data_IF_530410558366
#
_entry.id   IF_530410558366
#
_cell.length_a   1.000
_cell.length_b   1.000
_cell.length_c   1.000
_cell.angle_alpha   90.00
_cell.angle_beta   90.00
_cell.angle_gamma   90.00
#
_symmetry.space_group_name_H-M   'P 1'
#
loop_
_entity.id
_entity.type
_entity.pdbx_description
1 polymer ?
#
# COMPACT_ATOMS: atom_id res chain seq x y z
N UNK A 1 21.33 0.89 23.92
CA UNK A 1 19.89 1.87 23.60
C UNK A 1 19.10 1.21 23.01
N UNK A 2 17.52 1.74 23.39
CA UNK A 2 16.43 1.11 22.84
C UNK A 2 15.86 1.44 22.09
N UNK A 3 14.56 1.43 21.47
CA UNK A 3 13.46 1.54 20.39
C UNK A 3 13.52 3.22 20.62
N UNK A 4 14.04 4.37 19.46
CA UNK A 4 13.43 5.58 19.05
C UNK A 4 11.93 5.13 18.68
N UNK A 5 10.96 6.03 18.95
CA UNK A 5 9.72 6.38 18.75
C UNK A 5 9.59 7.49 18.02
N UNK A 6 8.61 7.26 16.20
CA UNK A 6 8.45 8.54 15.63
C UNK A 6 7.07 8.50 15.13
N UNK A 7 6.23 9.01 16.11
CA UNK A 7 4.91 9.03 16.10
C UNK A 7 4.46 10.06 14.97
N UNK A 8 3.43 10.56 14.00
CA UNK A 8 3.05 11.95 13.47
C UNK A 8 2.46 12.36 14.73
N UNK A 9 3.41 14.20 14.46
CA UNK A 9 3.38 14.41 15.53
C UNK A 9 1.77 15.17 15.64
N UNK A 10 1.28 15.36 17.13
CA UNK A 10 0.01 15.79 16.99
C UNK A 10 -1.41 14.90 17.04
N UNK A 11 -0.90 13.37 16.35
CA UNK A 11 -1.62 12.40 15.88
C UNK A 11 -1.81 11.27 17.21
N UNK A 12 -2.36 11.31 18.10
CA UNK A 12 -2.60 10.66 19.41
C UNK A 12 -2.46 8.98 18.88
N UNK A 13 -3.94 8.93 18.05
CA UNK A 13 -3.57 6.97 17.58
C UNK A 13 -1.93 6.38 16.76
N UNK A 14 -1.19 7.64 16.44
CA UNK A 14 -0.18 7.01 16.03
C UNK A 14 1.13 6.90 16.96
N UNK A 15 0.70 7.47 17.99
CA UNK A 15 1.67 6.97 19.06
C UNK A 15 1.40 6.27 19.98
N UNK A 16 -0.06 6.11 20.09
CA UNK A 16 -0.54 4.35 20.54
C UNK A 16 -0.19 3.17 19.82
N UNK A 17 0.01 3.34 18.38
CA UNK A 17 0.39 2.16 17.56
C UNK A 17 1.92 2.16 17.89
N UNK A 18 2.75 3.14 18.01
CA UNK A 18 4.05 3.15 18.32
C UNK A 18 4.25 2.56 19.34
N UNK A 19 3.74 2.89 20.35
CA UNK A 19 3.98 2.34 21.83
C UNK A 19 3.57 0.79 21.66
N UNK A 20 2.46 0.33 21.53
CA UNK A 20 1.62 -0.68 21.50
C UNK A 20 3.01 -1.46 20.69
N UNK A 21 3.26 -1.41 19.73
CA UNK A 21 4.39 -2.00 18.66
C UNK A 21 5.57 -2.29 19.62
N UNK A 22 6.42 -1.20 20.62
CA UNK A 22 7.59 -0.97 20.94
C UNK A 22 7.54 -2.00 22.49
N UNK A 23 6.10 -2.18 23.26
CA UNK A 23 6.01 -2.85 23.96
C UNK A 23 6.09 -4.56 24.23
N UNK A 24 5.60 -5.11 22.92
CA UNK A 24 5.56 -6.19 22.80
C UNK A 24 7.02 -6.47 21.99
N UNK A 25 8.32 -5.26 21.65
CA UNK A 25 9.43 -5.96 21.39
C UNK A 25 10.73 -6.56 22.49
N UNK A 26 11.20 -7.33 21.64
CA UNK A 26 12.15 -8.12 22.41
C UNK A 26 13.19 -6.93 23.20
N UNK A 27 13.84 -7.60 24.69
CA UNK A 27 14.97 -6.39 24.88
C UNK A 27 15.76 -5.93 24.74
N UNK A 28 16.49 -6.69 23.18
CA UNK A 28 17.31 -6.34 22.82
C UNK A 28 17.36 -5.57 21.35
N UNK A 29 15.88 -5.14 21.07
CA UNK A 29 15.32 -4.73 20.13
C UNK A 29 16.06 -3.17 20.08
N UNK A 30 17.14 -2.53 19.03
CA UNK A 30 17.24 -1.95 18.92
C UNK A 30 16.78 -1.25 17.35
N UNK A 31 16.80 0.52 17.34
CA UNK A 31 16.25 0.96 16.05
C UNK A 31 15.19 1.76 16.18
N UNK A 32 14.46 2.21 15.15
CA UNK A 32 13.58 3.50 15.21
C UNK A 32 12.30 2.70 14.32
N UNK A 33 11.39 3.27 15.09
CA UNK A 33 9.97 2.99 15.04
C UNK A 33 9.09 3.99 14.08
N UNK A 34 8.72 3.84 13.13
CA UNK A 34 7.52 4.89 12.00
C UNK A 34 6.13 4.40 11.91
N UNK A 35 5.18 5.67 12.52
CA UNK A 35 4.03 5.12 11.98
C UNK A 35 3.63 6.54 11.01
N UNK A 36 3.94 5.71 9.29
CA UNK A 36 3.91 6.90 8.65
C UNK A 36 5.22 7.97 8.91
N UNK A 37 5.13 8.61 7.93
CA UNK A 37 6.11 9.68 7.20
C UNK A 37 5.98 11.02 7.18
N UNK A 38 4.62 11.60 8.24
CA UNK A 38 4.50 12.93 7.89
C UNK A 38 4.79 13.56 8.97
N UNK A 39 5.50 14.31 8.91
CA UNK A 39 5.59 15.22 9.93
C UNK A 39 7.26 14.92 10.62
N UNK A 40 7.57 13.61 10.38
CA UNK A 40 8.92 12.82 10.95
C UNK A 40 9.70 12.45 9.41
N UNK A 41 10.00 13.19 8.35
CA UNK A 41 10.54 13.12 7.41
C UNK A 41 11.91 12.67 7.55
N UNK A 42 12.82 14.00 8.15
CA UNK A 42 13.93 13.85 8.05
C UNK A 42 14.55 12.87 9.46
N UNK A 43 13.89 12.59 10.23
CA UNK A 43 14.30 11.54 11.01
C UNK A 43 14.20 9.84 10.43
N UNK A 44 13.26 9.84 9.18
CA UNK A 44 13.28 8.89 8.41
C UNK A 44 14.39 8.73 7.39
N UNK A 45 14.70 9.53 7.28
CA UNK A 45 15.82 9.97 5.86
C UNK A 45 17.34 9.79 7.00
N UNK A 46 17.17 9.87 7.97
CA UNK A 46 18.42 9.92 8.61
C UNK A 46 18.41 7.87 9.19
N UNK A 47 17.04 7.60 10.11
CA UNK A 47 17.08 6.26 10.40
C UNK A 47 17.83 5.47 9.22
N UNK A 48 17.31 4.95 7.75
CA UNK A 48 17.51 4.42 6.82
C UNK A 48 18.76 3.81 6.98
N UNK A 49 19.63 4.42 7.24
CA UNK A 49 21.07 4.09 7.12
C UNK A 49 21.22 2.76 8.56
N UNK A 50 20.21 2.39 9.55
CA UNK A 50 20.54 1.53 10.35
C UNK A 50 19.11 0.84 10.34
N UNK A 51 18.56 -0.08 11.78
CA UNK A 51 17.27 -0.75 11.53
C UNK A 51 16.11 0.32 11.81
N UNK A 52 14.93 -0.04 10.93
CA UNK A 52 13.84 0.54 11.15
C UNK A 52 12.94 -0.40 11.23
N UNK A 53 11.21 0.10 11.67
CA UNK A 53 9.90 -0.64 11.62
C UNK A 53 9.27 0.69 10.83
N UNK A 54 8.62 0.22 10.10
CA UNK A 54 7.71 1.00 9.23
C UNK A 54 5.65 0.64 9.35
N UNK A 55 5.30 1.07 10.46
CA UNK A 55 3.68 0.76 10.49
C UNK A 55 3.30 2.01 9.52
N UNK A 56 1.78 1.38 9.29
CA UNK A 56 0.72 1.70 8.59
C UNK A 56 -0.54 1.27 8.71
N UNK A 57 -1.39 2.01 7.99
CA UNK A 57 -2.78 1.40 7.74
C UNK A 57 -2.72 0.01 7.43
N UNK A 58 -3.52 -1.15 7.35
CA UNK A 58 -3.67 -2.30 6.89
C UNK A 58 -3.78 -2.14 4.89
N UNK A 59 -3.28 -3.34 4.48
CA UNK A 59 -4.08 -3.26 3.48
C UNK A 59 -5.39 -3.41 2.91
N UNK A 60 -5.68 -4.00 3.80
CA UNK A 60 -7.01 -5.01 4.00
C UNK A 60 -7.88 -4.73 5.12
N UNK A 61 -9.15 -4.22 5.25
CA UNK A 61 -10.18 -3.87 6.27
C UNK A 61 -9.67 -2.42 7.26
N UNK A 62 -9.13 -1.54 6.38
CA UNK A 62 -8.66 -0.37 6.82
C UNK A 62 -9.33 0.62 6.81
N UNK A 63 -10.56 0.74 6.98
CA UNK A 63 -11.83 1.19 7.24
C UNK A 63 -12.19 1.07 8.78
N UNK A 64 -12.21 -0.20 9.34
CA UNK A 64 -12.29 -0.45 10.59
C UNK A 64 -11.12 0.38 11.43
N UNK A 65 -9.71 0.50 11.18
CA UNK A 65 -8.99 1.03 11.69
C UNK A 65 -8.50 -0.14 13.02
N UNK A 66 -8.64 -1.60 12.56
CA UNK A 66 -8.53 -2.21 13.41
C UNK A 66 -6.84 -3.15 13.64
N UNK A 67 -6.68 -2.89 12.17
CA UNK A 67 -5.37 -3.79 11.79
C UNK A 67 -4.34 -2.53 11.17
N UNK A 68 -2.88 -3.08 11.46
CA UNK A 68 -1.70 -2.17 11.06
C UNK A 68 -1.07 -3.13 10.40
N UNK A 69 -0.09 -2.38 8.99
CA UNK A 69 0.42 -3.62 8.89
C UNK A 69 2.04 -3.09 9.08
N UNK A 70 3.11 -3.76 9.22
CA UNK A 70 4.36 -3.45 9.75
C UNK A 70 5.51 -4.21 9.02
N UNK A 71 6.53 -3.50 8.14
CA UNK A 71 7.57 -4.00 7.66
C UNK A 71 8.96 -3.48 8.15
N UNK A 72 10.21 -3.89 8.42
CA UNK A 72 11.52 -4.19 8.39
C UNK A 72 12.14 -3.17 7.78
N UNK A 73 12.65 -2.26 7.40
CA UNK A 73 13.47 -1.96 6.17
C UNK A 73 13.22 -1.43 5.31
N UNK A 74 11.70 -1.26 4.81
CA UNK A 74 11.03 -1.71 3.94
C UNK A 74 9.66 -0.47 4.13
N UNK A 75 9.53 0.36 3.22
CA UNK A 75 7.92 0.84 3.14
C UNK A 75 6.94 -0.01 2.92
N UNK A 76 6.79 -1.00 2.14
CA UNK A 76 5.91 -1.78 1.84
C UNK A 76 6.35 -3.32 2.08
N UNK A 77 5.59 -4.20 1.98
CA UNK A 77 5.56 -5.79 2.23
C UNK A 77 6.07 -6.32 0.45
N UNK A 78 7.61 -6.96 0.64
CA UNK A 78 7.96 -7.45 -0.70
C UNK A 78 6.85 -8.91 -0.64
N UNK A 79 6.04 -9.42 -1.28
CA UNK A 79 5.80 -10.76 -1.63
C UNK A 79 6.24 -11.49 -2.30
N UNK A 80 7.74 -11.40 -2.77
CA UNK A 80 8.20 -12.22 -3.32
C UNK A 80 8.97 -13.29 -3.06
N UNK A 81 8.74 -14.66 -3.62
CA UNK A 81 9.41 -15.47 -2.58
C UNK A 81 8.43 -16.24 -1.21
N UNK A 82 7.99 -15.65 -0.54
CA UNK A 82 6.67 -15.64 0.10
C UNK A 82 6.18 -16.98 0.00
N UNK A 83 5.69 -17.14 1.44
CA UNK A 83 4.07 -18.42 0.73
C UNK A 83 3.62 -17.68 1.96
N UNK A 84 2.09 -18.25 2.14
CA UNK A 84 1.33 -17.98 3.07
C UNK A 84 0.59 -19.04 3.34
N UNK A 85 0.11 -19.79 4.48
CA UNK A 85 -1.23 -20.61 4.58
C UNK A 85 -2.72 -20.15 4.19
N UNK A 86 -2.82 -18.51 4.17
CA UNK A 86 -3.58 -18.52 3.76
C UNK A 86 -4.85 -17.63 5.35
N UNK A 87 -4.45 -18.25 6.33
CA UNK A 87 -5.41 -18.62 7.52
C UNK A 87 -5.69 -17.12 8.03
N UNK A 88 -4.51 -16.20 7.59
CA UNK A 88 -4.87 -14.62 8.63
C UNK A 88 -5.97 -14.12 7.85
N UNK A 89 -5.66 -14.09 6.02
CA UNK A 89 -6.26 -13.51 4.76
C UNK A 89 -8.01 -13.96 5.21
N UNK A 90 -8.40 -15.56 5.40
CA UNK A 90 -9.18 -16.28 5.27
C UNK A 90 -10.22 -15.69 6.35
N UNK A 91 -9.79 -15.02 7.70
CA UNK A 91 -10.47 -14.32 8.89
C UNK A 91 -10.56 -13.31 9.08
N UNK A 92 -9.89 -12.46 7.71
CA UNK A 92 -10.50 -10.87 7.17
C UNK A 92 -11.68 -11.03 6.40
N UNK A 93 -11.67 -12.15 5.76
CA UNK A 93 -13.28 -11.95 5.02
C UNK A 93 -13.34 -11.35 3.68
N UNK A 94 -12.14 -11.02 3.34
CA UNK A 94 -11.82 -10.12 1.97
C UNK A 94 -12.53 -10.61 0.69
N UNK A 95 -13.35 -10.74 0.10
CA UNK A 95 -13.51 -11.52 -0.82
C UNK A 95 -12.60 -10.85 -1.87
N UNK A 96 -12.04 -11.89 -3.09
CA UNK A 96 -11.20 -11.68 -4.23
C UNK A 96 -12.48 -11.94 -5.15
N UNK A 97 -12.61 -10.91 -6.14
CA UNK A 97 -14.12 -10.63 -7.55
C UNK A 97 -13.26 -11.19 -8.33
N UNK A 98 -13.84 -11.80 -9.20
CA UNK A 98 -13.62 -12.17 -10.36
C UNK A 98 -13.58 -11.18 -11.35
N UNK A 99 -12.65 -10.97 -12.40
CA UNK A 99 -12.53 -9.80 -13.35
C UNK A 99 -13.64 -9.49 -13.90
N UNK A 100 -14.04 -8.07 -13.97
CA UNK A 100 -14.89 -7.74 -14.63
C UNK A 100 -14.86 -7.81 -15.95
N UNK A 101 -16.09 -8.25 -16.54
CA UNK A 101 -16.13 -8.50 -18.08
C UNK A 101 -17.43 -7.74 -18.19
N UNK A 102 -18.13 -6.94 -18.73
CA UNK A 102 -17.23 -5.72 -19.39
C UNK A 102 -16.24 -5.21 -18.64
N UNK A 103 -15.11 -3.90 -18.90
CA UNK A 103 -14.53 -3.49 -17.83
C UNK A 103 -15.30 -2.35 -18.19
N UNK A 104 -14.90 -1.27 -17.22
CA UNK A 104 -15.59 0.03 -17.89
C UNK A 104 -14.93 0.75 -18.54
N UNK A 105 -14.75 2.16 -19.57
CA UNK A 105 -14.00 3.21 -20.12
C UNK A 105 -12.86 3.29 -19.74
N UNK A 106 -13.02 3.70 -18.19
CA UNK A 106 -11.69 4.50 -17.89
C UNK A 106 -10.64 3.65 -16.88
N UNK A 107 -9.60 4.88 -17.27
CA UNK A 107 -7.95 4.48 -16.54
C UNK A 107 -8.05 5.61 -15.51
N UNK A 108 -7.67 5.19 -14.10
CA UNK A 108 -7.91 6.47 -13.34
C UNK A 108 -6.19 5.80 -12.54
N UNK A 109 -6.20 7.14 -12.60
CA UNK A 109 -4.96 7.08 -12.18
C UNK A 109 -4.86 7.94 -10.49
N UNK A 110 -4.05 7.23 -9.52
CA UNK A 110 -4.37 7.56 -7.92
C UNK A 110 -3.06 7.41 -7.69
N UNK A 111 -2.52 9.03 -7.45
CA UNK A 111 -1.32 9.40 -7.52
C UNK A 111 -1.45 9.12 -5.75
N UNK A 112 -0.16 9.52 -5.01
CA UNK A 112 0.17 9.54 -3.56
C UNK A 112 0.04 10.57 -2.58
N UNK A 113 -0.06 10.98 -1.35
CA UNK A 113 0.17 12.36 -1.33
C UNK A 113 1.50 12.50 -1.67
N UNK A 114 1.91 14.14 -1.77
CA UNK A 114 2.54 14.48 -2.25
C UNK A 114 3.95 14.32 -1.54
N UNK A 115 3.63 14.10 0.45
CA UNK A 115 4.57 13.88 1.26
C UNK A 115 5.12 12.51 0.75
N UNK A 116 4.31 11.82 0.37
CA UNK A 116 4.87 10.72 0.43
C UNK A 116 5.81 10.47 -0.76
N UNK A 117 5.32 11.23 -2.33
CA UNK A 117 6.12 11.38 -3.03
C UNK A 117 7.45 11.72 -3.07
N UNK A 118 7.13 13.22 -2.53
CA UNK A 118 8.20 13.91 -2.22
C UNK A 118 9.75 12.54 -1.44
N UNK A 119 9.21 12.18 -0.38
CA UNK A 119 9.78 11.30 0.46
C UNK A 119 10.68 10.01 -0.03
N UNK A 120 9.96 9.28 -1.11
CA UNK A 120 10.31 8.31 -1.60
C UNK A 120 11.28 8.48 -2.73
N UNK A 121 10.57 9.24 -3.59
CA UNK A 121 11.34 9.62 -4.96
C UNK A 121 11.88 11.60 -5.59
N UNK A 122 11.54 11.96 -4.22
CA UNK A 122 12.04 13.48 -4.60
C UNK A 122 10.93 14.64 -5.06
N UNK A 123 9.51 13.53 -5.88
CA UNK A 123 8.64 14.21 -6.79
C UNK A 123 7.10 14.63 -5.52
N UNK A 124 6.77 15.27 -6.40
CA UNK A 124 5.32 15.98 -5.37
C UNK A 124 4.31 14.79 -6.46
N UNK A 125 3.19 14.60 -5.88
CA UNK A 125 1.80 13.94 -6.41
C UNK A 125 1.51 13.85 -8.10
N UNK A 126 1.50 15.70 -8.29
CA UNK A 126 1.09 15.86 -9.77
C UNK A 126 2.09 15.46 -10.80
N UNK A 127 3.59 15.81 -10.16
CA UNK A 127 4.22 16.12 -11.12
C UNK A 127 4.15 14.07 -11.75
N UNK A 128 4.17 13.04 -10.46
CA UNK A 128 4.09 11.42 -10.96
C UNK A 128 2.89 11.54 -11.91
N UNK A 129 2.30 12.14 -11.59
CA UNK A 129 0.42 12.24 -12.76
C UNK A 129 0.96 13.02 -14.35
N UNK A 130 1.47 13.76 -14.53
CA UNK A 130 2.27 14.49 -15.51
C UNK A 130 2.70 13.54 -16.25
N UNK A 131 4.00 13.00 -15.46
CA UNK A 131 5.16 12.23 -15.82
C UNK A 131 4.24 10.47 -16.46
N UNK A 132 2.83 10.08 -16.11
CA UNK A 132 2.40 8.88 -16.27
C UNK A 132 1.74 9.21 -17.56
N UNK A 133 0.95 10.61 -17.59
CA UNK A 133 0.18 10.77 -18.83
C UNK A 133 0.79 11.26 -19.48
N UNK A 134 2.14 11.57 -19.64
CA UNK A 134 3.29 11.42 -20.86
C UNK A 134 3.19 10.27 -21.53
N UNK A 135 3.42 9.57 -20.98
CA UNK A 135 4.13 8.29 -20.84
C UNK A 135 2.56 7.70 -21.42
N UNK A 136 1.26 7.84 -21.21
CA UNK A 136 0.35 6.91 -21.63
C UNK A 136 0.22 7.93 -23.02
N UNK A 137 0.21 9.02 -22.74
CA UNK A 137 -0.12 10.01 -24.15
C UNK A 137 0.54 8.95 -25.34
N UNK A 138 2.26 8.57 -25.46
CA UNK A 138 3.09 8.19 -26.85
C UNK A 138 2.48 6.97 -27.16
N UNK A 139 1.31 6.21 -26.02
CA UNK A 139 0.95 5.30 -27.08
C UNK A 139 -0.48 5.30 -27.58
N UNK A 140 -1.12 6.79 -27.97
CA UNK A 140 -1.77 6.60 -28.90
C UNK A 140 -2.73 6.16 -29.08
N UNK A 141 -3.46 6.49 -28.33
CA UNK A 141 -4.93 5.35 -27.46
C UNK A 141 -6.01 6.43 -26.95
N UNK A 142 -6.13 7.42 -27.44
CA UNK A 142 -7.62 8.65 -27.53
C UNK A 142 -8.81 8.39 -27.00
N UNK A 143 -8.85 6.92 -27.41
CA UNK A 143 -10.05 6.10 -27.08
C UNK A 143 -10.26 5.69 -25.76
N UNK A 144 -9.40 5.23 -25.04
CA UNK A 144 -9.02 5.00 -23.69
C UNK A 144 -8.19 6.43 -22.66
N UNK A 145 -9.89 7.36 -22.35
CA UNK A 145 -10.03 8.07 -21.10
C UNK A 145 -9.16 7.99 -19.99
N UNK A 146 -8.44 9.02 -19.21
CA UNK A 146 -7.33 8.96 -18.26
C UNK A 146 -8.23 9.94 -17.39
N UNK A 147 -8.65 9.47 -15.89
CA UNK A 147 -9.07 10.19 -14.96
C UNK A 147 -8.08 10.54 -14.25
N UNK A 148 -7.81 11.53 -13.23
CA UNK A 148 -6.86 11.58 -11.70
C UNK A 148 -7.96 11.47 -10.52
N UNK A 149 -7.85 10.41 -9.77
CA UNK A 149 -7.91 10.30 -8.41
C UNK A 149 -7.82 11.20 -7.33
N UNK A 150 -7.77 12.77 -7.11
CA UNK A 150 -7.04 13.31 -6.15
C UNK A 150 -7.22 12.91 -4.89
N UNK A 151 -6.22 12.83 -4.00
CA UNK A 151 -6.38 12.40 -2.98
C UNK A 151 -6.98 13.79 -2.26
N UNK A 152 -8.08 13.93 -1.95
CA UNK A 152 -8.95 14.59 -0.80
C UNK A 152 -8.73 14.51 0.34
N UNK A 153 -7.27 15.56 1.13
CA UNK A 153 -7.61 15.93 2.83
C UNK A 153 -8.57 16.50 3.22
N UNK A 154 -9.43 16.86 3.13
CA UNK A 154 -10.39 18.19 3.28
C UNK A 154 -11.78 16.87 3.58
N UNK A 155 -12.10 15.81 4.67
CA UNK A 155 -12.49 15.15 4.78
C UNK A 155 -14.01 15.41 5.16
N UNK A 156 -14.24 16.65 5.37
CA UNK A 156 -15.60 16.96 5.01
C UNK A 156 -16.97 16.96 3.91
N UNK A 157 -16.31 16.59 2.65
CA UNK A 157 -17.35 16.22 2.03
C UNK A 157 -16.64 14.53 1.40
N UNK A 158 -17.81 13.75 1.35
CA UNK A 158 -17.88 12.08 1.37
C UNK A 158 -16.75 12.14 0.19
N UNK A 159 -15.85 11.66 0.59
CA UNK A 159 -14.91 11.47 -0.49
C UNK A 159 -15.33 10.11 -1.00
N UNK A 160 -15.77 10.03 -2.15
CA UNK A 160 -16.11 8.69 -2.70
C UNK A 160 -15.20 7.92 -2.60
N UNK A 161 -14.95 6.76 -2.10
CA UNK A 161 -14.45 5.39 -1.54
C UNK A 161 -14.41 5.04 -2.92
N UNK A 162 -13.06 4.51 -3.07
CA UNK A 162 -12.09 3.62 -4.48
C UNK A 162 -13.56 2.81 -5.13
N UNK A 163 -14.02 1.97 -4.25
CA UNK A 163 -14.48 0.90 -4.28
C UNK A 163 -15.78 1.28 -5.19
N UNK A 164 -16.34 2.83 -5.23
CA UNK A 164 -18.07 2.88 -5.69
C UNK A 164 -17.17 3.42 -7.36
N UNK A 165 -16.07 4.24 -7.88
CA UNK A 165 -15.22 4.71 -8.90
C UNK A 165 -14.72 3.18 -9.68
N UNK A 166 -15.04 2.20 -8.96
CA UNK A 166 -14.14 0.81 -10.06
C UNK A 166 -14.92 0.52 -10.93
N UNK A 167 -16.19 0.28 -10.95
CA UNK A 167 -17.49 -0.37 -11.74
C UNK A 167 -17.36 0.77 -13.71
N UNK A 168 -16.58 2.42 -13.19
CA UNK A 168 -16.60 2.69 -14.54
C UNK A 168 -14.80 2.29 -14.92
N UNK A 169 -14.05 1.87 -14.16
CA UNK A 169 -12.75 1.69 -14.50
C UNK A 169 -12.72 0.27 -15.35
N UNK A 170 -11.58 0.39 -16.57
CA UNK A 170 -10.86 -0.71 -16.81
C UNK A 170 -9.38 -0.96 -16.50
N UNK A 171 -8.95 0.21 -16.00
CA UNK A 171 -7.46 0.07 -15.30
C UNK A 171 -7.14 1.00 -14.36
N UNK A 172 -6.57 0.72 -12.97
CA UNK A 172 -6.26 1.31 -12.10
C UNK A 172 -4.74 1.53 -11.78
N UNK A 173 -4.03 2.91 -11.88
CA UNK A 173 -2.84 3.18 -12.00
C UNK A 173 -2.11 3.97 -10.97
N UNK A 174 -1.41 3.45 -10.19
CA UNK A 174 -0.72 3.86 -8.65
C UNK A 174 1.24 3.78 -8.64
N UNK A 175 1.35 4.38 -8.11
CA UNK A 175 3.02 4.40 -7.86
C UNK A 175 2.87 3.40 -6.83
N UNK A 176 2.67 3.34 -5.69
CA UNK A 176 2.59 2.33 -4.61
C UNK A 176 1.62 2.48 -3.86
N UNK A 177 0.33 2.74 -4.00
CA UNK A 177 -0.56 2.97 -3.21
C UNK A 177 -1.47 1.78 -3.42
N UNK A 178 -2.47 1.33 -2.09
CA UNK A 178 -3.20 0.06 -2.00
C UNK A 178 -4.69 0.40 -2.89
N UNK A 179 -4.42 1.69 -3.52
CA UNK A 179 -5.53 1.34 -4.61
C UNK A 179 -5.12 0.09 -5.73
N UNK A 180 -3.96 -0.25 -6.20
CA UNK A 180 -3.90 -1.01 -7.31
C UNK A 180 -4.05 -2.34 -6.10
N UNK A 181 -4.05 -2.79 -5.17
CA UNK A 181 -4.34 -3.59 -4.33
C UNK A 181 -6.00 -4.09 -4.12
N UNK A 182 -6.92 -2.66 -3.60
CA UNK A 182 -7.99 -2.67 -3.75
C UNK A 182 -9.08 -2.97 -5.44
N UNK A 183 -8.19 -2.30 -6.13
CA UNK A 183 -8.66 -2.70 -7.87
C UNK A 183 -8.38 -4.48 -8.34
N UNK A 184 -7.41 -4.92 -7.96
CA UNK A 184 -7.64 -6.50 -7.93
C UNK A 184 -8.14 -7.07 -7.15
N UNK A 185 -8.41 -6.83 -6.07
CA UNK A 185 -9.29 -7.64 -5.10
C UNK A 185 -11.11 -7.46 -6.07
N UNK A 186 -11.19 -6.14 -6.57
CA UNK A 186 -11.99 -5.74 -6.93
C UNK A 186 -13.00 -5.84 -8.19
N UNK A 187 -11.88 -6.89 -9.04
CA UNK A 187 -11.87 -7.36 -9.96
C UNK A 187 -11.54 -6.42 -11.14
N UNK A 188 -10.74 -5.40 -10.76
CA UNK A 188 -10.24 -4.35 -12.25
C UNK A 188 -8.73 -4.27 -12.19
N UNK A 189 -8.37 -4.61 -12.89
CA UNK A 189 -7.00 -4.59 -13.44
C UNK A 189 -6.22 -3.36 -12.68
N UNK A 190 -4.62 -3.48 -13.10
CA UNK A 190 -4.35 -2.61 -11.99
C UNK A 190 -2.80 -2.43 -12.50
N UNK A 191 -1.54 -1.75 -12.40
CA UNK A 191 -0.49 -1.51 -12.98
C UNK A 191 -0.17 -0.06 -11.72
N UNK A 192 1.04 -0.86 -10.86
CA UNK A 192 1.91 -0.21 -9.68
C UNK A 192 3.12 0.41 -10.90
N UNK A 193 3.76 1.56 -10.89
CA UNK A 193 5.09 2.11 -11.37
C UNK A 193 5.87 1.99 -10.57
N UNK A 194 5.56 2.01 -8.83
CA UNK A 194 6.96 1.90 -7.97
C UNK A 194 7.33 0.60 -8.00
N UNK A 195 8.45 0.30 -8.82
CA UNK A 195 9.31 -1.14 -8.14
C UNK A 195 9.46 -1.57 -6.70
N UNK A 196 9.31 -0.97 -5.81
CA UNK A 196 8.50 -1.36 -4.04
C UNK A 196 7.58 -1.44 -3.72
N UNK A 197 6.64 -1.28 -4.84
CA UNK A 197 5.33 -1.51 -4.34
C UNK A 197 4.81 -2.77 -4.38
N UNK A 198 4.05 -3.16 -3.23
CA UNK A 198 3.53 -4.50 -2.76
C UNK A 198 2.97 -4.92 -4.10
N UNK A 199 2.20 -4.79 -4.96
CA UNK A 199 1.80 -5.11 -6.21
C UNK A 199 2.29 -5.29 -7.42
N UNK A 200 3.82 -4.60 -7.23
CA UNK A 200 4.10 -4.48 -8.33
C UNK A 200 4.48 -5.85 -9.51
N UNK A 201 4.91 -6.89 -8.41
CA UNK A 201 5.50 -8.02 -9.22
C UNK A 201 4.35 -8.84 -9.42
N UNK A 202 3.10 -8.24 -9.57
CA UNK A 202 1.63 -9.21 -10.28
C UNK A 202 1.47 -8.12 -11.48
N UNK A 203 1.37 -7.08 -11.05
CA UNK A 203 1.20 -5.90 -12.26
C UNK A 203 1.82 -5.50 -13.44
N UNK A 204 3.46 -5.96 -13.10
CA UNK A 204 4.21 -5.11 -13.89
C UNK A 204 4.50 -3.84 -14.22
N UNK A 205 5.66 -3.61 -14.58
CA UNK A 205 6.07 -2.08 -15.03
C UNK A 205 4.69 -2.01 -16.00
N UNK A 206 4.44 0.08 -16.36
CA UNK A 206 3.60 0.45 -17.29
C UNK A 206 4.54 0.46 -18.67
N UNK A 207 3.67 -0.10 -19.50
CA UNK A 207 4.20 -0.28 -20.74
C UNK A 207 2.96 -0.14 -21.84
N UNK A 208 3.30 -0.27 -23.33
CA UNK A 208 2.21 -0.06 -23.99
C UNK A 208 1.44 -0.78 -24.06
N UNK A 209 2.39 -2.23 -24.41
CA UNK A 209 1.60 -3.05 -24.02
C UNK A 209 0.41 -3.79 -22.65
N UNK A 210 0.98 -3.63 -21.25
CA UNK A 210 0.66 -3.74 -20.33
C UNK A 210 -0.59 -2.67 -20.03
N UNK A 211 -0.81 -1.59 -20.78
CA UNK A 211 -1.60 -0.54 -20.90
C UNK A 211 -2.89 -0.53 -21.71
N UNK A 212 -2.59 -1.68 -22.79
CA UNK A 212 -3.87 -2.19 -24.02
C UNK A 212 -4.43 -2.91 -23.05
N UNK A 213 -3.33 -4.51 -22.68
CA UNK A 213 -3.74 -5.46 -22.40
C UNK A 213 -3.48 -5.75 -20.88
N UNK A 214 -3.96 -5.07 -19.61
CA UNK A 214 -3.61 -4.97 -18.30
C UNK A 214 -3.63 -6.25 -18.05
N UNK A 215 -2.42 -6.64 -16.84
CA UNK A 215 -1.74 -8.15 -16.50
C UNK A 215 -3.40 -8.47 -15.45
N UNK A 216 -3.84 -9.76 -15.36
CA UNK A 216 -5.10 -10.28 -15.27
C UNK A 216 -4.37 -11.88 -14.56
N UNK A 217 -3.82 -11.44 -12.98
CA UNK A 217 -3.15 -12.42 -12.57
C UNK A 217 -4.52 -13.36 -12.05
N UNK A 218 -4.54 -14.69 -11.94
CA UNK A 218 -5.29 -15.94 -11.46
C UNK A 218 -5.33 -15.66 -10.50
N UNK A 219 -7.15 -16.06 -9.39
CA UNK A 219 -7.47 -15.95 -8.60
C UNK A 219 -6.20 -16.87 -7.71
N UNK A 220 -5.35 -17.89 -7.75
CA UNK A 220 -4.35 -18.07 -7.29
C UNK A 220 -3.18 -17.66 -6.85
N UNK A 221 -3.02 -16.70 -7.77
CA UNK A 221 -2.09 -15.69 -7.88
C UNK A 221 -2.25 -14.58 -6.66
N UNK A 222 -3.43 -14.07 -7.05
CA UNK A 222 -3.84 -12.93 -6.08
C UNK A 222 -4.37 -13.45 -4.83
N UNK A 223 -4.78 -15.23 -4.23
CA UNK A 223 -4.78 -14.95 -3.17
C UNK A 223 -3.61 -15.61 -2.38
N UNK A 224 -2.55 -15.94 -3.46
CA UNK A 224 -1.55 -16.13 -2.63
C UNK A 224 -0.63 -14.98 -1.72
N UNK A 225 -0.48 -13.95 -2.62
CA UNK A 225 -0.42 -12.09 -3.00
C UNK A 225 -1.44 -12.11 -1.42
N UNK A 226 -2.73 -11.93 -1.68
CA UNK A 226 -3.63 -10.93 -0.16
C UNK A 226 -3.13 -11.95 1.01
N UNK A 227 -2.60 -13.17 0.55
CA UNK A 227 -2.35 -13.87 2.20
C UNK A 227 -0.99 -13.28 2.81
N UNK A 228 -0.10 -12.96 1.62
CA UNK A 228 1.19 -12.82 2.42
C UNK A 228 1.21 -11.29 3.01
N UNK A 229 0.23 -10.38 2.68
CA UNK A 229 0.06 -9.34 2.86
C UNK A 229 -0.85 -9.10 4.04
N UNK A 230 -1.63 -10.12 4.18
CA UNK A 230 -2.29 -10.20 5.57
C UNK A 230 -1.39 -11.03 6.88
N UNK A 231 -0.67 -11.64 6.32
CA UNK A 231 0.21 -11.95 7.69
C UNK A 231 1.33 -10.73 7.99
N UNK A 232 1.47 -9.84 7.31
CA UNK A 232 2.26 -8.73 7.42
C UNK A 232 0.70 -7.72 8.53
N UNK A 233 -0.28 -8.17 8.50
CA UNK A 233 -1.25 -7.05 9.36
C UNK A 233 -1.55 -7.62 10.84
N UNK A 234 -1.62 -6.96 11.58
CA UNK A 234 -1.58 -7.14 13.32
C UNK A 234 -2.65 -6.32 13.84
N UNK A 235 -3.23 -6.15 14.89
CA UNK A 235 -3.85 -5.45 15.67
C UNK A 235 -2.90 -5.31 17.11
N UNK A 236 -3.50 -4.08 17.54
CA UNK A 236 -2.43 -3.41 18.72
C UNK A 236 -2.59 -4.31 19.92
N UNK A 237 -3.44 -5.26 20.32
CA UNK A 237 -2.94 -6.47 21.28
C UNK A 237 -1.59 -7.30 20.02
N UNK A 238 -2.23 -7.43 19.23
CA UNK A 238 -0.94 -8.88 18.34
C UNK A 238 0.55 -7.94 18.56
N UNK A 239 0.50 -6.76 18.56
CA UNK A 239 1.80 -6.08 18.50
C UNK A 239 2.02 -5.28 20.22
N UNK A 240 1.47 -5.66 20.89
CA UNK A 240 1.81 -5.35 22.69
C UNK A 240 2.04 -7.14 22.85
N UNK A 241 1.46 -7.81 22.60
CA UNK A 241 2.00 -8.87 22.90
C UNK A 241 3.28 -9.72 22.17
N UNK A 242 3.79 -8.95 21.08
CA UNK A 242 5.22 -9.22 20.39
C UNK A 242 4.62 -10.62 19.41
N UNK A 243 3.49 -10.28 18.95
CA UNK A 243 3.34 -11.70 17.81
C UNK A 243 4.45 -11.16 16.74
N UNK A 244 3.47 -9.67 16.76
CA UNK A 244 4.36 -9.27 15.37
C UNK A 244 5.83 -9.21 15.46
N UNK A 245 6.10 -9.05 16.10
CA UNK A 245 7.62 -9.18 16.07
C UNK A 245 8.12 -10.98 16.32
N UNK A 246 7.68 -11.66 16.73
CA UNK A 246 8.24 -13.10 16.36
C UNK A 246 7.53 -13.22 14.84
N UNK A 247 6.92 -12.51 14.26
CA UNK A 247 6.72 -13.05 13.10
C UNK A 247 7.93 -12.31 11.87
N UNK A 248 8.35 -10.93 12.18
CA UNK A 248 9.02 -10.41 11.49
C UNK A 248 10.75 -10.82 11.65
N UNK A 249 10.84 -11.43 12.75
CA UNK A 249 12.01 -12.58 13.02
C UNK A 249 12.15 -13.60 12.40
N UNK A 250 11.14 -14.37 11.58
CA UNK A 250 11.63 -15.46 10.79
C UNK A 250 11.57 -14.99 9.35
N UNK A 251 11.23 -13.87 8.63
CA UNK A 251 11.59 -13.02 7.13
C UNK A 251 12.51 -12.54 7.29
#
# INVERSE_FOLDING_TARGET
>A
MGLTLHPVPGKEKSRLICKAFAAGAPKSAQGHVFFGTEGVMSDFQKAKSGTWWYIDNSYFDKHRGIYFRVTKNALQVDPRGRSSTGERFDRLGVPIKAWRDPLGPDTLLCPQSDDFMKSTLGLKGYDWTADVRSIINTYDRPDLPVRVRHWNRDKLKAAVVLEHELPHCRLVISHSSSASITAMMEGVPSISTGPTAAAYHLTGPLTRESFIDPPRPSYGERYQFASVLADNQFTLSEFSTGVAWKWLEKQ
#
